data_IF_618878723019
#
_entry.id   IF_618878723019
#
_cell.length_a   1.000
_cell.length_b   1.000
_cell.length_c   1.000
_cell.angle_alpha   90.00
_cell.angle_beta   90.00
_cell.angle_gamma   90.00
#
_symmetry.space_group_name_H-M   'P 1'
#
loop_
_entity.id
_entity.type
_entity.pdbx_description
1 polymer ?
#
# COMPACT_ATOMS: atom_id res chain seq x y z
N UNK A 1 32.16 11.05 1.71
CA UNK A 1 30.84 10.88 1.83
C UNK A 1 29.70 10.84 0.69
N UNK A 2 29.11 9.43 0.78
CA UNK A 2 28.34 9.01 -0.67
C UNK A 2 27.26 9.76 -0.10
N UNK A 3 26.42 11.15 -0.54
CA UNK A 3 25.43 11.43 -0.37
C UNK A 3 24.45 10.80 -1.29
N UNK A 4 23.40 10.18 -0.66
CA UNK A 4 22.81 9.31 -1.50
C UNK A 4 22.03 10.11 -2.55
N UNK A 5 21.98 9.32 -3.41
CA UNK A 5 21.18 10.36 -4.71
C UNK A 5 19.93 10.72 -4.31
N UNK A 6 19.57 11.56 -4.46
CA UNK A 6 18.31 12.40 -4.16
C UNK A 6 17.57 12.08 -5.55
N UNK A 7 17.42 10.74 -5.94
CA UNK A 7 16.59 10.61 -7.23
C UNK A 7 14.99 11.52 -6.79
N UNK A 8 15.17 12.24 -7.64
CA UNK A 8 13.73 13.25 -7.84
C UNK A 8 12.40 11.95 -8.22
N UNK A 9 11.57 11.62 -7.15
CA UNK A 9 10.56 10.70 -7.63
C UNK A 9 9.67 11.02 -8.85
N UNK A 10 9.44 9.77 -9.43
CA UNK A 10 9.30 9.91 -11.00
C UNK A 10 7.69 10.01 -10.54
N UNK A 11 7.26 10.84 -11.71
CA UNK A 11 5.91 11.49 -11.79
C UNK A 11 4.82 10.13 -11.97
N UNK A 12 3.76 9.81 -10.73
CA UNK A 12 3.00 8.83 -10.71
C UNK A 12 3.77 7.88 -9.89
N UNK A 13 4.74 7.72 -9.05
CA UNK A 13 4.95 6.88 -8.44
C UNK A 13 4.76 7.25 -6.73
N UNK A 14 4.40 6.38 -5.82
CA UNK A 14 4.06 6.34 -4.73
C UNK A 14 4.75 7.76 -3.53
N UNK A 15 6.04 7.86 -3.90
CA UNK A 15 6.86 8.82 -3.47
C UNK A 15 6.70 10.50 -4.29
N UNK A 16 6.34 10.23 -5.42
CA UNK A 16 5.89 11.23 -5.94
C UNK A 16 4.37 12.01 -5.50
N UNK A 17 3.29 10.87 -5.18
CA UNK A 17 2.02 11.63 -4.32
C UNK A 17 1.94 11.89 -3.41
N UNK A 18 3.32 11.00 -2.49
CA UNK A 18 3.46 10.95 -1.39
C UNK A 18 3.97 12.85 -1.22
N UNK A 19 5.10 12.77 -1.62
CA UNK A 19 5.70 14.28 -1.28
C UNK A 19 4.75 15.53 -1.78
N UNK A 20 4.04 15.19 -3.12
CA UNK A 20 2.64 16.21 -3.74
C UNK A 20 1.68 16.57 -2.48
N UNK A 21 1.22 15.66 -1.69
CA UNK A 21 0.41 15.68 -0.48
C UNK A 21 0.99 16.37 0.65
N UNK A 22 2.12 15.54 1.35
CA UNK A 22 2.92 16.63 2.19
C UNK A 22 3.16 18.12 2.07
N UNK A 23 3.46 18.52 0.46
CA UNK A 23 3.48 19.88 0.36
C UNK A 23 2.43 21.33 0.29
N UNK A 24 1.03 19.95 -0.11
CA UNK A 24 -0.42 21.32 -0.14
C UNK A 24 -1.01 20.58 1.14
N UNK A 25 -0.66 19.74 2.27
CA UNK A 25 -1.66 19.53 2.95
C UNK A 25 -2.01 20.41 4.52
N UNK A 26 -2.85 20.32 5.06
CA UNK A 26 -3.07 20.95 6.16
C UNK A 26 -2.85 19.84 7.38
N UNK A 27 -2.35 20.00 8.75
CA UNK A 27 -1.86 19.65 9.71
C UNK A 27 -3.29 17.86 9.33
N UNK A 28 -4.39 18.80 9.52
CA UNK A 28 -5.92 17.57 9.86
C UNK A 28 -6.07 16.80 8.58
N UNK A 29 -6.12 17.62 7.39
CA UNK A 29 -5.88 16.74 6.19
C UNK A 29 -5.08 15.68 5.65
N UNK A 30 -4.11 16.12 6.32
CA UNK A 30 -2.83 15.30 5.48
C UNK A 30 -3.20 13.75 6.04
N UNK A 31 -4.09 12.87 7.29
CA UNK A 31 -4.07 12.00 7.70
C UNK A 31 -5.00 10.89 6.49
N UNK A 32 -6.21 11.75 6.29
CA UNK A 32 -7.44 10.99 5.53
C UNK A 32 -7.04 11.06 4.18
N UNK A 33 -6.10 12.20 3.47
CA UNK A 33 -5.05 11.50 2.24
C UNK A 33 -4.47 10.80 2.01
N UNK A 34 -3.47 10.27 2.96
CA UNK A 34 -2.32 9.63 3.30
C UNK A 34 -2.93 8.11 3.26
N UNK A 35 -4.04 8.15 4.32
CA UNK A 35 -4.87 6.43 4.23
C UNK A 35 -5.89 6.36 3.16
N UNK A 36 -6.22 7.10 2.05
CA UNK A 36 -6.57 7.17 0.72
C UNK A 36 -5.51 6.72 -0.26
N UNK A 37 -4.44 7.10 0.01
CA UNK A 37 -3.59 6.65 -1.05
C UNK A 37 -2.70 5.61 -0.49
N UNK A 38 -2.47 5.39 0.83
CA UNK A 38 -2.61 3.54 1.20
C UNK A 38 -3.18 2.68 0.27
N UNK A 39 -4.52 2.92 0.38
CA UNK A 39 -5.10 1.85 -0.12
C UNK A 39 -5.50 2.05 -1.51
N UNK A 40 -5.17 3.28 -2.17
CA UNK A 40 -5.08 2.60 -3.40
C UNK A 40 -3.94 2.27 -3.82
N UNK A 41 -2.63 2.38 -3.55
CA UNK A 41 -1.24 1.55 -3.47
C UNK A 41 -1.00 0.68 -3.24
N UNK A 42 -2.05 -0.32 -2.09
CA UNK A 42 -2.10 -1.76 -1.62
C UNK A 42 -2.99 -2.35 -2.68
N UNK A 43 -4.40 -1.75 -3.14
CA UNK A 43 -5.10 -2.45 -3.92
C UNK A 43 -4.38 -2.31 -5.38
N UNK A 44 -3.11 -1.55 -5.84
CA UNK A 44 -2.61 -1.38 -7.07
C UNK A 44 -1.11 -2.16 -7.37
N UNK A 45 -0.79 -1.87 -6.65
CA UNK A 45 0.68 -2.33 -6.59
C UNK A 45 0.95 -3.73 -6.96
N UNK A 46 2.40 -4.20 -8.05
CA UNK A 46 1.95 -5.60 -8.31
C UNK A 46 2.73 -5.94 -7.26
N UNK A 47 3.15 -5.52 -5.84
CA UNK A 47 4.17 -6.26 -4.74
C UNK A 47 2.88 -7.02 -3.85
N UNK A 48 1.48 -6.00 -3.90
CA UNK A 48 0.29 -6.32 -2.84
C UNK A 48 -0.88 -6.71 -3.70
N UNK A 49 -0.90 -6.29 -4.92
CA UNK A 49 -2.48 -6.66 -5.45
C UNK A 49 -2.55 -8.44 -5.71
N UNK A 50 -1.48 -8.98 -4.93
CA UNK A 50 -1.96 -10.30 -5.42
C UNK A 50 -1.93 -11.08 -4.05
N UNK A 51 -1.50 -10.26 -2.58
CA UNK A 51 -1.41 -10.82 -1.79
C UNK A 51 -3.17 -10.48 -1.05
N UNK A 52 -3.57 -8.78 -1.29
CA UNK A 52 -4.38 -7.90 -0.73
C UNK A 52 -5.66 -8.22 -1.73
N UNK A 53 -7.03 -8.64 -1.23
CA UNK A 53 -8.13 -8.78 -1.83
C UNK A 53 -8.80 -7.48 -1.40
N UNK A 54 -8.90 -6.80 -0.35
CA UNK A 54 -9.25 -5.08 -0.37
C UNK A 54 -8.51 -4.78 0.83
N UNK A 55 -8.69 -3.56 0.83
CA UNK A 55 -8.33 -2.62 1.98
C UNK A 55 -9.40 -1.58 2.88
N UNK A 56 -9.66 -1.26 3.50
CA UNK A 56 -10.94 -0.58 4.49
C UNK A 56 -10.06 0.59 5.21
N UNK A 57 -10.65 1.90 4.76
CA UNK A 57 -9.89 3.13 5.39
C UNK A 57 -10.80 2.61 6.84
N UNK A 58 -10.30 3.67 7.87
CA UNK A 58 -10.41 4.01 9.17
C UNK A 58 -12.23 3.68 9.53
N UNK A 59 -12.99 4.77 8.91
CA UNK A 59 -14.23 5.21 8.53
C UNK A 59 -15.17 3.67 8.43
N UNK A 60 -14.26 3.15 6.78
CA UNK A 60 -15.47 1.69 6.43
C UNK A 60 -14.99 -0.08 7.36
N UNK A 61 -14.19 0.10 8.22
CA UNK A 61 -13.86 -0.82 9.28
C UNK A 61 -14.66 -0.68 10.90
N UNK A 62 -15.54 -1.74 11.05
CA UNK A 62 -15.92 -1.76 12.41
C UNK A 62 -15.79 -1.30 13.94
N UNK A 63 -13.96 -1.72 13.74
CA UNK A 63 -13.52 -1.52 14.65
C UNK A 63 -12.52 -0.20 14.93
N UNK A 64 -12.31 0.66 16.28
CA UNK A 64 -11.80 1.66 16.04
C UNK A 64 -9.93 1.53 16.68
N UNK A 65 -9.36 2.27 16.06
CA UNK A 65 -8.00 2.31 16.71
C UNK A 65 -6.66 2.13 15.95
N UNK A 66 -7.79 1.51 14.51
CA UNK A 66 -6.50 1.09 13.75
C UNK A 66 -6.22 2.00 11.98
N UNK A 67 -5.49 2.39 11.65
CA UNK A 67 -5.70 3.06 10.46
C UNK A 67 -5.99 3.06 8.92
N UNK A 68 -6.06 1.44 9.05
CA UNK A 68 -5.74 0.93 7.75
C UNK A 68 -6.63 -0.77 8.14
N UNK A 69 -7.51 -1.40 7.48
CA UNK A 69 -6.86 -2.28 7.78
C UNK A 69 -7.22 -3.30 6.24
N UNK A 70 -6.69 -4.39 6.23
CA UNK A 70 -6.65 -5.51 5.09
C UNK A 70 -7.52 -6.53 4.94
N UNK A 71 -8.12 -7.10 3.77
CA UNK A 71 -7.82 -8.27 3.92
C UNK A 71 -6.96 -9.30 2.79
N UNK A 72 -6.30 -9.96 3.50
CA UNK A 72 -5.14 -10.62 2.73
C UNK A 72 -6.26 -12.06 1.75
N UNK A 73 -5.71 -12.02 0.41
CA UNK A 73 -6.31 -13.15 -0.49
C UNK A 73 -5.58 -14.29 0.08
N UNK A 74 -6.66 -15.53 0.10
CA UNK A 74 -6.69 -16.40 0.68
C UNK A 74 -5.64 -17.72 -0.17
N UNK A 75 -5.10 -17.27 -0.99
CA UNK A 75 -4.28 -18.48 -2.31
C UNK A 75 -3.44 -19.57 -1.54
N UNK A 76 -4.71 -20.73 -1.29
CA UNK A 76 -4.71 -21.94 -1.06
C UNK A 76 -2.88 -22.42 -2.61
N UNK A 77 -2.06 -22.07 -2.22
CA UNK A 77 -0.92 -22.69 -2.69
C UNK A 77 -0.96 -23.89 -2.86
N UNK A 78 -1.75 -24.62 -4.33
CA UNK A 78 -1.69 -25.95 -4.64
C UNK A 78 0.35 -26.36 -5.00
N UNK A 79 0.25 -26.98 -3.04
CA UNK A 79 1.29 -28.04 -3.09
C UNK A 79 1.48 -29.03 -4.55
N UNK A 80 1.26 -29.00 -5.59
CA UNK A 80 1.22 -30.61 -6.83
C UNK A 80 2.33 -29.95 -7.57
N UNK A 81 3.40 -29.43 -7.36
CA UNK A 81 4.81 -29.37 -7.93
C UNK A 81 6.13 -29.32 -7.83
N UNK A 82 6.20 -30.25 -6.36
CA UNK A 82 7.64 -30.82 -5.77
C UNK A 82 7.12 -32.46 -5.66
N UNK A 83 6.53 -32.91 -6.56
CA UNK A 83 6.14 -34.86 -6.17
C UNK A 83 6.28 -35.49 -7.62
N UNK A 84 7.83 -35.17 -8.40
CA UNK A 84 7.95 -36.09 -9.14
C UNK A 84 9.58 -36.17 -9.93
N UNK A 85 10.39 -35.59 -9.22
CA UNK A 85 11.87 -35.74 -9.20
C UNK A 85 12.46 -36.70 -8.32
N UNK A 86 11.94 -38.20 -8.07
CA UNK A 86 12.85 -39.14 -7.20
C UNK A 86 12.39 -40.48 -7.68
#
# INVERSE_FOLDING_TARGET
>A
MNKARSQNPRRGSFEFMEQKMRKQATVTSFGKDFEKLCKVYLETSPTYMALIEEAWLWDEWPDKGVDLVCRESHVQLRLNEMRDVA
#
